data_IF_954450364154
#
_entry.id   IF_954450364154
#
_cell.length_a   1.000
_cell.length_b   1.000
_cell.length_c   1.000
_cell.angle_alpha   90.00
_cell.angle_beta   90.00
_cell.angle_gamma   90.00
#
_symmetry.space_group_name_H-M   'P 1'
#
loop_
_entity.id
_entity.type
_entity.pdbx_description
1 polymer ?
#
# COMPACT_ATOMS: atom_id res chain seq x y z
N UNK A 1 -8.80 -23.80 9.46
CA UNK A 1 -8.61 -24.29 7.99
C UNK A 1 -8.23 -22.90 7.11
N UNK A 2 -7.26 -22.47 6.69
CA UNK A 2 -6.95 -21.57 5.51
C UNK A 2 -7.67 -21.67 4.33
N UNK A 3 -8.26 -21.01 4.20
CA UNK A 3 -9.23 -21.67 2.85
C UNK A 3 -8.36 -20.42 1.29
N UNK A 4 -8.19 -21.00 0.44
CA UNK A 4 -7.40 -20.33 -0.62
C UNK A 4 -8.62 -19.44 -1.13
N UNK A 5 -7.95 -18.12 -1.00
CA UNK A 5 -8.81 -16.52 -1.02
C UNK A 5 -8.39 -16.72 -2.76
N UNK A 6 -9.41 -15.62 -3.19
CA UNK A 6 -9.02 -14.98 -4.24
C UNK A 6 -8.86 -13.26 -4.22
N UNK A 7 -7.86 -13.11 -4.34
CA UNK A 7 -7.16 -11.89 -4.50
C UNK A 7 -7.68 -11.08 -5.50
N UNK A 8 -8.77 -10.10 -5.19
CA UNK A 8 -9.17 -8.98 -6.40
C UNK A 8 -8.57 -7.42 -6.25
N UNK A 9 -8.35 -6.95 -7.45
CA UNK A 9 -8.31 -5.52 -7.22
C UNK A 9 -9.02 -4.32 -8.07
N UNK A 10 -9.08 -2.73 -7.69
CA UNK A 10 -9.84 -2.35 -8.42
C UNK A 10 -8.71 -0.76 -8.64
N UNK A 11 -8.44 -0.27 -9.86
CA UNK A 11 -8.17 0.87 -9.59
C UNK A 11 -8.64 2.39 -9.77
N UNK A 12 -9.20 2.78 -8.64
CA UNK A 12 -10.09 3.89 -8.43
C UNK A 12 -9.63 5.22 -8.16
N UNK A 13 -10.27 6.26 -8.74
CA UNK A 13 -10.06 7.73 -9.08
C UNK A 13 -10.21 8.39 -8.60
N UNK A 14 -9.98 9.01 -7.22
CA UNK A 14 -10.64 10.21 -6.73
C UNK A 14 -10.18 11.51 -6.83
N UNK A 15 -10.86 12.74 -7.03
CA UNK A 15 -10.28 14.28 -6.83
C UNK A 15 -10.84 14.25 -4.95
N UNK A 16 -9.25 13.85 -4.59
CA UNK A 16 -9.63 14.62 -2.84
C UNK A 16 -9.21 16.10 -2.62
N UNK A 17 -10.02 16.81 -1.54
CA UNK A 17 -9.03 17.79 -1.05
C UNK A 17 -8.57 16.66 0.24
N UNK A 18 -6.88 16.62 -0.09
CA UNK A 18 -6.23 16.19 1.07
C UNK A 18 -5.76 17.25 1.88
N UNK A 19 -5.78 17.06 2.73
CA UNK A 19 -5.01 18.05 4.02
C UNK A 19 -3.39 16.98 4.11
N UNK A 20 -2.42 18.11 3.79
CA UNK A 20 -1.08 18.23 3.70
C UNK A 20 -0.78 17.26 5.25
N UNK A 21 -0.46 16.08 5.34
CA UNK A 21 -0.10 15.45 6.71
C UNK A 21 0.68 16.02 7.82
N UNK A 22 0.71 17.48 7.23
CA UNK A 22 1.66 18.51 7.94
C UNK A 22 1.52 19.37 8.12
N UNK A 23 0.82 20.00 7.40
CA UNK A 23 0.25 21.49 7.17
C UNK A 23 -1.27 21.98 6.72
N UNK A 24 -1.98 22.64 7.51
CA UNK A 24 -3.50 22.70 7.37
C UNK A 24 -3.61 23.48 5.50
N UNK A 25 -3.41 23.10 4.87
CA UNK A 25 -3.58 23.68 3.22
C UNK A 25 -4.21 22.33 2.62
N UNK A 26 -5.34 22.46 2.58
CA UNK A 26 -6.34 21.54 1.41
C UNK A 26 -5.20 21.87 0.20
N UNK A 27 -4.93 20.68 -0.38
CA UNK A 27 -4.79 20.70 -1.60
C UNK A 27 -5.96 19.74 -2.63
N UNK A 28 -6.49 20.37 -3.67
CA UNK A 28 -6.82 19.71 -4.45
C UNK A 28 -5.87 18.22 -5.09
N UNK A 29 -5.92 17.03 -5.08
CA UNK A 29 -5.40 15.99 -5.52
C UNK A 29 -5.91 14.89 -6.53
N UNK A 30 -5.71 15.17 -7.33
CA UNK A 30 -6.26 13.65 -8.32
C UNK A 30 -5.36 12.56 -8.22
N UNK A 31 -6.11 11.32 -7.49
CA UNK A 31 -5.47 10.23 -6.69
C UNK A 31 -5.38 9.18 -7.42
N UNK A 32 -4.54 8.23 -7.76
CA UNK A 32 -4.83 6.54 -8.74
C UNK A 32 -5.00 5.92 -7.07
N UNK A 33 -6.03 5.19 -6.77
CA UNK A 33 -5.64 4.24 -5.51
C UNK A 33 -6.30 2.94 -6.39
N UNK A 34 -5.46 1.93 -5.33
CA UNK A 34 -5.74 0.56 -5.79
C UNK A 34 -6.48 0.13 -4.27
N UNK A 35 -7.63 -0.51 -4.87
CA UNK A 35 -8.42 -0.98 -3.86
C UNK A 35 -8.03 -2.79 -3.79
N UNK A 36 -8.17 -3.11 -2.50
CA UNK A 36 -7.13 -4.47 -2.86
C UNK A 36 -8.91 -5.49 -2.11
N UNK A 37 -9.13 -6.51 -2.59
CA UNK A 37 -10.37 -7.30 -1.78
C UNK A 37 -9.75 -9.17 -2.07
N UNK A 38 -10.34 -9.82 -0.74
CA UNK A 38 -10.28 -10.75 -0.53
C UNK A 38 -11.57 -11.32 -0.64
N UNK A 39 -11.97 -11.86 -1.68
CA UNK A 39 -13.20 -13.03 -1.61
C UNK A 39 -14.33 -11.99 -1.92
N UNK A 40 -13.91 -10.83 -2.36
CA UNK A 40 -15.08 -9.87 -2.24
C UNK A 40 -15.04 -9.22 -1.25
N UNK A 41 -14.39 -9.22 -0.06
CA UNK A 41 -14.26 -8.35 0.90
C UNK A 41 -13.13 -7.43 0.94
N UNK A 42 -12.91 -6.61 0.94
CA UNK A 42 -11.91 -4.94 1.24
C UNK A 42 -11.08 -5.61 2.60
N UNK A 43 -9.75 -5.77 1.84
CA UNK A 43 -8.88 -5.61 2.79
C UNK A 43 -8.36 -4.70 3.67
N UNK A 44 -8.55 -3.81 2.72
CA UNK A 44 -8.43 -2.33 3.70
C UNK A 44 -9.41 -0.89 3.65
N UNK A 45 -9.38 -0.70 4.82
CA UNK A 45 -10.14 0.99 5.00
C UNK A 45 -9.50 2.09 4.51
N UNK A 46 -9.71 2.18 3.52
CA UNK A 46 -8.87 3.83 2.58
C UNK A 46 -9.36 5.16 3.36
N UNK A 47 -9.88 5.39 4.45
CA UNK A 47 -10.24 6.56 5.13
C UNK A 47 -8.79 6.87 5.93
N UNK A 48 -7.74 6.16 5.69
CA UNK A 48 -6.64 5.97 6.51
C UNK A 48 -5.60 5.35 6.26
N UNK A 49 -5.89 4.05 5.48
CA UNK A 49 -4.41 3.31 5.08
C UNK A 49 -4.52 3.01 3.70
N UNK A 50 -3.46 3.07 2.69
CA UNK A 50 -3.17 2.52 1.32
C UNK A 50 -1.83 1.42 1.19
N UNK A 51 -2.29 0.40 0.46
CA UNK A 51 -0.94 -0.46 0.02
C UNK A 51 -0.48 -0.01 -0.89
N UNK A 52 0.82 0.36 -0.70
CA UNK A 52 2.19 1.11 -1.72
C UNK A 52 2.01 -0.20 -2.77
N UNK A 53 1.97 -0.21 -4.03
CA UNK A 53 1.81 -1.58 -4.77
C UNK A 53 3.42 -1.48 -5.18
N UNK A 54 4.15 -1.09 -5.19
CA UNK A 54 5.61 -1.35 -5.11
C UNK A 54 6.15 -2.02 -3.92
N UNK A 55 5.56 -2.19 -2.95
CA UNK A 55 6.03 -2.83 -1.42
C UNK A 55 5.39 -4.28 -1.91
N UNK A 56 4.28 -4.41 -2.43
CA UNK A 56 3.45 -5.77 -2.57
C UNK A 56 4.12 -6.70 -4.00
N UNK A 57 4.69 -5.62 -4.53
CA UNK A 57 5.34 -6.39 -5.93
C UNK A 57 7.05 -6.54 -4.70
N UNK A 58 7.41 -6.32 -4.57
CA UNK A 58 8.70 -6.64 -3.80
C UNK A 58 8.22 -7.87 -2.68
N UNK A 59 7.38 -7.76 -1.98
CA UNK A 59 6.98 -9.22 -1.46
C UNK A 59 6.37 -10.26 -2.14
N UNK A 60 6.35 -9.68 -3.23
CA UNK A 60 6.16 -11.17 -4.53
C UNK A 60 7.29 -12.02 -4.99
N UNK A 61 8.60 -11.15 -4.63
CA UNK A 61 9.96 -11.47 -5.50
C UNK A 61 10.75 -12.56 -4.73
N UNK A 62 10.95 -12.95 -3.51
CA UNK A 62 11.46 -13.19 -2.68
C UNK A 62 10.86 -13.61 -1.23
N UNK A 63 10.99 -14.86 -1.02
CA UNK A 63 10.29 -15.92 0.10
C UNK A 63 10.60 -14.75 1.51
N UNK A 64 10.36 -14.54 2.05
CA UNK A 64 9.89 -13.29 3.14
C UNK A 64 9.27 -13.13 3.94
N UNK A 65 8.91 -12.13 4.81
CA UNK A 65 8.13 -11.31 5.67
C UNK A 65 8.07 -9.48 5.54
N UNK A 66 7.16 -9.34 4.89
CA UNK A 66 7.06 -7.93 4.52
C UNK A 66 5.76 -7.51 4.98
N UNK A 67 6.19 -5.88 5.99
CA UNK A 67 4.75 -5.07 6.18
C UNK A 67 4.48 -4.30 5.43
N UNK A 68 3.48 -3.94 4.99
CA UNK A 68 2.59 -3.58 3.96
C UNK A 68 1.59 -2.29 4.27
N UNK A 69 2.52 -1.11 4.50
CA UNK A 69 0.97 0.00 4.48
C UNK A 69 1.77 1.28 4.87
N UNK A 70 1.16 2.37 3.67
CA UNK A 70 0.95 3.86 3.75
C UNK A 70 0.01 4.43 4.30
N UNK A 71 0.16 5.76 4.97
CA UNK A 71 -1.12 6.27 5.30
C UNK A 71 -1.26 6.74 4.02
N UNK A 72 -3.09 7.12 4.19
CA UNK A 72 -3.63 7.84 2.95
C UNK A 72 -2.88 9.11 1.99
N UNK A 73 -1.99 9.61 3.18
CA UNK A 73 -1.12 10.78 2.86
C UNK A 73 0.13 10.52 1.58
N UNK A 74 0.48 8.99 1.80
CA UNK A 74 1.79 8.46 0.99
C UNK A 74 3.35 8.45 1.79
N UNK A 75 3.18 9.22 2.66
CA UNK A 75 3.98 9.05 3.57
C UNK A 75 4.53 7.76 4.83
N UNK A 76 5.26 7.12 4.24
CA UNK A 76 5.41 5.81 4.71
C UNK A 76 5.68 6.37 6.59
N UNK A 77 6.42 7.65 6.78
CA UNK A 77 6.33 7.89 8.38
C UNK A 77 4.66 8.23 9.10
N UNK A 78 3.62 8.45 8.20
CA UNK A 78 2.25 8.49 8.55
C UNK A 78 1.51 7.19 8.96
N UNK A 79 1.84 6.32 7.63
CA UNK A 79 1.43 5.28 7.78
C UNK A 79 1.86 4.37 8.89
N UNK A 80 3.31 4.33 9.74
CA UNK A 80 3.78 4.10 11.25
C UNK A 80 3.00 3.71 12.40
N UNK A 81 1.48 3.52 11.91
CA UNK A 81 0.56 3.63 13.37
C UNK A 81 1.27 2.26 14.47
N UNK A 82 1.96 2.10 15.19
CA UNK A 82 2.41 0.88 15.74
C UNK A 82 1.49 0.03 15.88
N UNK A 83 -0.23 -0.67 15.74
CA UNK A 83 -0.84 -1.71 15.78
C UNK A 83 -1.79 -1.90 14.44
N UNK A 84 -1.02 -1.58 13.29
CA UNK A 84 -2.26 -1.41 11.91
C UNK A 84 -1.33 -1.66 10.91
N UNK A 85 -0.80 -2.71 11.14
CA UNK A 85 -0.13 -3.19 9.20
C UNK A 85 -0.36 -4.48 8.93
N UNK A 86 -0.11 -4.75 7.56
CA UNK A 86 -0.40 -5.84 7.16
C UNK A 86 0.94 -6.81 6.94
N UNK A 87 0.91 -7.96 7.59
CA UNK A 87 2.15 -8.95 7.31
C UNK A 87 1.97 -10.01 6.34
N UNK A 88 2.46 -9.72 5.07
CA UNK A 88 2.52 -10.54 4.02
C UNK A 88 3.82 -11.61 4.22
N UNK A 89 3.65 -12.88 4.32
CA UNK A 89 4.42 -14.24 4.23
C UNK A 89 4.38 -14.43 3.21
N UNK A 90 5.32 -14.47 2.41
CA UNK A 90 5.45 -15.50 0.68
C UNK A 90 6.91 -16.51 0.47
N UNK A 91 5.69 -17.94 1.25
CA UNK A 91 6.25 -19.35 1.01
C UNK A 91 5.91 -19.95 -0.73
N UNK A 92 7.18 -20.16 -1.28
CA UNK A 92 6.98 -20.69 -2.24
C UNK A 92 5.80 -20.38 -3.18
N UNK A 93 4.74 -21.21 -3.85
CA UNK A 93 3.46 -20.72 -4.52
C UNK A 93 2.39 -19.89 -3.69
N UNK A 94 2.83 -19.70 -2.11
CA UNK A 94 1.51 -18.99 -1.30
C UNK A 94 2.10 -17.74 -0.69
N UNK A 95 1.53 -16.58 -0.80
CA UNK A 95 1.13 -15.49 0.10
C UNK A 95 0.18 -15.37 0.82
N UNK A 96 0.63 -15.49 2.63
CA UNK A 96 -0.31 -15.20 3.41
C UNK A 96 -0.52 -14.02 4.02
N UNK A 97 -1.34 -13.41 4.23
CA UNK A 97 -1.94 -12.11 4.59
C UNK A 97 -2.24 -12.42 5.85
N UNK A 98 -2.22 -11.67 6.82
CA UNK A 98 -2.37 -11.46 8.08
C UNK A 98 -2.37 -9.87 8.69
N UNK A 99 -4.05 -9.56 8.69
CA UNK A 99 -4.18 -8.14 9.30
C UNK A 99 -3.55 -8.04 10.76
N UNK A 100 -3.02 -6.91 11.07
CA UNK A 100 -2.32 -6.64 12.04
C UNK A 100 -2.99 -5.39 12.98
N UNK A 101 -3.77 -5.44 14.04
CA UNK A 101 -4.43 -4.42 14.60
C UNK A 101 -6.25 -4.72 15.26
N UNK A 102 -6.45 -3.53 15.80
CA UNK A 102 -7.50 -3.49 16.49
C UNK A 102 -8.84 -4.12 14.44
N UNK A 103 -8.18 -3.94 13.71
CA UNK A 103 -9.47 -4.73 12.76
C UNK A 103 -9.60 -6.26 13.04
N UNK A 104 -10.83 -6.90 12.39
CA UNK A 104 -10.99 -8.76 12.79
C UNK A 104 -9.41 -9.14 12.36
N UNK A 105 -8.89 -9.91 13.20
CA UNK A 105 -8.03 -10.77 12.60
C UNK A 105 -7.95 -11.91 11.64
N UNK A 106 -8.39 -11.24 9.99
CA UNK A 106 -8.41 -12.00 9.41
C UNK A 106 -7.37 -12.45 8.57
N UNK A 107 -7.07 -13.42 8.19
CA UNK A 107 -6.25 -14.35 7.39
C UNK A 107 -6.21 -14.84 6.26
N UNK A 108 -5.81 -14.42 4.87
CA UNK A 108 -6.06 -15.08 4.00
C UNK A 108 -4.66 -15.45 3.42
N UNK A 109 -4.99 -16.69 2.63
CA UNK A 109 -3.78 -16.83 1.44
C UNK A 109 -4.09 -17.20 0.42
N UNK A 110 -3.45 -16.80 -0.33
CA UNK A 110 -3.30 -16.46 -1.70
C UNK A 110 -2.34 -17.81 -2.79
N UNK A 111 -2.82 -17.46 -3.91
CA UNK A 111 -2.04 -18.46 -5.06
C UNK A 111 -0.72 -17.16 -5.31
N UNK A 112 0.64 -17.38 -5.42
CA UNK A 112 1.13 -16.29 -5.43
C UNK A 112 1.60 -15.50 -7.07
N UNK A 113 1.04 -16.64 -8.26
CA UNK A 113 0.78 -16.06 -9.53
C UNK A 113 -0.59 -15.86 -9.99
N UNK A 114 -1.47 -15.74 -9.44
CA UNK A 114 -2.66 -15.05 -9.12
C UNK A 114 -2.86 -13.52 -8.77
N UNK A 115 -2.01 -13.61 -7.43
CA UNK A 115 -1.40 -12.06 -6.81
C UNK A 115 -0.44 -11.09 -8.18
N UNK A 116 0.53 -11.64 -8.92
CA UNK A 116 1.31 -11.39 -9.41
C UNK A 116 0.64 -10.94 -10.78
N UNK A 117 -0.42 -11.70 -11.17
CA UNK A 117 -1.27 -11.51 -12.94
C UNK A 117 -2.37 -9.93 -12.60
N UNK A 118 -2.77 -9.73 -10.86
CA UNK A 118 -3.40 -9.08 -10.52
C UNK A 118 -2.31 -7.71 -10.43
N UNK A 119 -1.67 -7.87 -9.81
CA UNK A 119 -0.27 -6.48 -9.77
C UNK A 119 -0.03 -6.29 -10.82
N UNK A 120 0.10 -7.25 -12.02
CA UNK A 120 0.66 -6.55 -13.31
C UNK A 120 -0.23 -6.15 -14.25
N UNK A 121 -1.69 -6.53 -14.01
CA UNK A 121 -3.09 -6.17 -14.61
C UNK A 121 -3.39 -4.30 -13.70
N UNK A 122 -2.97 -4.64 -12.72
CA UNK A 122 -3.25 -2.66 -12.34
C UNK A 122 -2.11 -2.06 -12.59
N UNK A 123 -0.78 -2.41 -12.29
CA UNK A 123 0.88 -1.78 -13.21
C UNK A 123 0.14 -1.45 -14.93
N UNK A 124 -0.26 -1.79 -15.60
CA UNK A 124 -0.59 -1.70 -16.77
C UNK A 124 -1.47 -0.51 -16.97
N UNK A 125 -2.74 -0.48 -15.83
CA UNK A 125 -3.84 -0.05 -15.79
C UNK A 125 -3.46 1.82 -15.52
N UNK A 126 -2.76 2.00 -14.32
CA UNK A 126 -1.98 2.87 -13.77
C UNK A 126 -0.72 3.78 -14.94
N UNK A 127 0.00 2.73 -15.04
CA UNK A 127 0.49 3.83 -16.69
C UNK A 127 -0.51 3.73 -17.49
N UNK A 128 -1.41 3.28 -18.05
CA UNK A 128 -2.52 3.96 -19.11
C UNK A 128 -3.31 4.97 -18.35
N UNK A 129 -3.25 5.51 -17.56
CA UNK A 129 -4.15 6.32 -16.82
C UNK A 129 -3.28 7.34 -16.50
N UNK A 130 -1.39 7.26 -16.33
CA UNK A 130 -0.84 8.17 -16.34
C UNK A 130 -0.56 9.12 -17.76
N UNK A 131 -0.70 7.87 -18.99
CA UNK A 131 -0.48 8.43 -19.66
C UNK A 131 -1.26 9.33 -20.64
N UNK A 132 -2.98 8.90 -19.83
CA UNK A 132 -4.00 9.90 -20.36
C UNK A 132 -3.88 11.23 -19.84
N UNK A 133 -2.88 11.07 -18.24
CA UNK A 133 -3.33 12.83 -17.63
C UNK A 133 -2.19 13.28 -17.33
N UNK A 134 -1.68 13.86 -19.05
CA UNK A 134 -0.55 14.28 -18.58
C UNK A 134 -0.21 15.63 -18.04
N UNK A 135 -1.12 16.09 -17.20
CA UNK A 135 -1.23 17.38 -16.19
C UNK A 135 -0.87 17.26 -15.00
N UNK A 136 -0.76 15.91 -14.95
CA UNK A 136 -0.71 15.07 -13.47
C UNK A 136 0.46 14.50 -13.44
N UNK A 137 1.70 14.03 -14.54
CA UNK A 137 3.20 13.84 -14.56
C UNK A 137 3.29 13.74 -12.79
N UNK A 138 3.80 12.86 -12.16
CA UNK A 138 4.26 13.23 -11.00
C UNK A 138 5.43 14.67 -10.50
N UNK A 139 4.71 14.93 -9.39
CA UNK A 139 5.94 15.77 -8.94
C UNK A 139 7.15 15.33 -9.18
N UNK A 140 8.37 15.48 -9.90
CA UNK A 140 9.64 14.59 -9.98
C UNK A 140 9.55 14.31 -8.56
N UNK A 141 9.73 13.21 -8.35
CA UNK A 141 9.89 13.47 -6.63
C UNK A 141 11.34 13.20 -5.87
N UNK A 142 11.85 14.45 -6.20
CA UNK A 142 13.73 14.36 -5.53
C UNK A 142 13.12 13.82 -3.40
N UNK A 143 11.53 13.86 -3.40
CA UNK A 143 11.25 13.13 -2.11
C UNK A 143 11.62 11.81 -2.37
N UNK A 144 12.18 10.70 -2.81
CA UNK A 144 12.52 9.44 -1.93
C UNK A 144 13.76 9.13 -2.18
N UNK A 145 14.34 9.19 -1.70
CA UNK A 145 15.96 8.46 -1.51
C UNK A 145 16.11 7.84 -0.39
N UNK A 146 15.22 7.88 0.36
CA UNK A 146 15.43 7.07 1.76
C UNK A 146 14.80 5.86 1.36
N UNK A 147 15.50 4.87 1.77
CA UNK A 147 14.86 3.43 1.69
C UNK A 147 13.85 3.11 3.43
N UNK A 148 13.68 2.45 3.38
CA UNK A 148 12.14 2.51 4.60
C UNK A 148 12.94 2.50 5.55
N UNK A 149 13.93 1.70 6.13
CA UNK A 149 14.53 2.12 7.34
C UNK A 149 15.00 3.12 7.34
N UNK A 150 15.59 4.19 6.53
CA UNK A 150 16.04 5.26 6.77
C UNK A 150 14.79 6.29 6.81
N UNK A 151 13.53 5.96 6.24
CA UNK A 151 12.58 6.36 6.85
C UNK A 151 12.01 6.50 8.45
N UNK A 152 12.23 5.27 8.73
CA UNK A 152 12.16 4.77 10.44
C UNK A 152 13.05 5.27 11.32
N UNK A 153 14.00 5.18 10.85
CA UNK A 153 15.49 5.73 11.47
C UNK A 153 15.45 7.58 12.06
N UNK A 154 14.46 8.17 10.75
CA UNK A 154 14.44 9.80 10.48
C UNK A 154 13.40 9.87 11.66
N UNK A 155 12.34 9.07 11.45
CA UNK A 155 10.87 9.40 12.55
C UNK A 155 11.82 9.10 13.97
N UNK A 156 12.33 7.83 14.10
CA UNK A 156 12.64 7.61 15.69
C UNK A 156 13.48 9.00 16.47
N UNK A 157 14.66 9.53 15.19
CA UNK A 157 15.66 10.99 15.61
C UNK A 157 14.70 12.28 16.01
N UNK A 158 13.39 12.27 14.82
CA UNK A 158 12.70 13.43 15.65
C UNK A 158 11.80 13.46 16.60
N UNK A 159 11.34 12.16 16.75
CA UNK A 159 9.99 11.80 17.54
C UNK A 159 10.42 11.49 19.07
N UNK A 160 11.74 10.89 19.27
CA UNK A 160 12.25 10.41 20.24
C UNK A 160 13.52 11.28 20.99
N UNK A 161 13.67 12.47 20.14
CA UNK A 161 15.46 13.20 20.79
C UNK A 161 16.39 12.48 20.93
N UNK A 162 16.31 11.36 20.18
CA UNK A 162 17.67 10.68 19.64
C UNK A 162 18.34 10.93 19.00
#
# INVERSE_FOLDING_TARGET
MTTNSILTAELKYYKMLTPECHWRQYHTRELAQIELFADGIPLIDYSIRNVYLLRLQRALEEDGEYEIFCCSCGTAHCGALPDAFVLIRHEGDRLHWTHTGDLPKARYTFVTEQVRAEVARLEKELYAWFAATPDLQEPRSQEVLMSPEEVYLDWKRRTLHL
#
